data_IF_840014329907
#
_entry.id   IF_840014329907
#
_cell.length_a   1.000
_cell.length_b   1.000
_cell.length_c   1.000
_cell.angle_alpha   90.00
_cell.angle_beta   90.00
_cell.angle_gamma   90.00
#
_symmetry.space_group_name_H-M   'P 1'
#
loop_
_entity.id
_entity.type
_entity.pdbx_description
1 polymer ?
#
# COMPACT_ATOMS: atom_id res chain seq x y z
N UNK A 1 -15.44 21.90 11.19
CA UNK A 1 -15.30 20.28 10.32
C UNK A 1 -14.00 20.42 10.36
N UNK A 2 -13.19 19.89 11.41
CA UNK A 2 -11.72 19.81 10.54
C UNK A 2 -11.13 18.76 9.47
N UNK A 3 -10.75 19.44 8.59
CA UNK A 3 -10.26 18.58 7.35
C UNK A 3 -9.17 17.83 8.15
N UNK A 4 -9.21 16.39 8.67
CA UNK A 4 -7.86 15.84 8.79
C UNK A 4 -6.86 15.59 7.54
N UNK A 5 -6.04 16.26 7.21
CA UNK A 5 -4.75 16.37 6.20
C UNK A 5 -4.34 15.40 7.07
N UNK A 6 -4.59 13.98 6.16
CA UNK A 6 -3.38 12.72 6.02
C UNK A 6 -2.43 13.14 4.85
N UNK A 7 -1.42 13.68 6.06
CA UNK A 7 0.45 13.38 4.86
C UNK A 7 0.68 12.15 4.98
N UNK A 8 1.35 11.88 3.70
CA UNK A 8 1.55 10.55 3.12
C UNK A 8 3.04 11.08 2.87
N UNK A 9 4.21 10.25 3.69
CA UNK A 9 5.57 10.25 3.24
C UNK A 9 6.43 9.61 2.31
N UNK A 10 6.73 9.50 1.47
CA UNK A 10 7.30 8.86 0.59
C UNK A 10 8.88 8.90 0.77
N UNK A 11 9.55 7.70 0.73
CA UNK A 11 10.96 7.95 0.86
C UNK A 11 11.43 7.53 -0.42
N UNK A 12 12.40 8.22 -1.29
CA UNK A 12 12.94 7.61 -2.73
C UNK A 12 14.54 7.48 -1.86
N UNK A 13 15.85 6.50 -2.77
CA UNK A 13 16.91 6.07 -2.30
C UNK A 13 17.90 7.55 -2.41
N UNK A 14 17.39 8.94 -2.25
CA UNK A 14 17.80 10.16 -2.76
C UNK A 14 17.04 10.36 -1.44
N UNK A 15 18.50 10.83 -0.09
CA UNK A 15 17.40 11.25 1.11
C UNK A 15 17.26 12.56 1.36
N UNK A 16 15.71 12.49 0.39
CA UNK A 16 14.88 13.57 0.30
C UNK A 16 13.57 12.88 0.40
N UNK A 17 12.60 13.35 1.68
CA UNK A 17 11.22 13.11 2.03
C UNK A 17 10.58 14.03 1.10
N UNK A 18 9.88 13.56 0.13
CA UNK A 18 8.86 13.71 -0.49
C UNK A 18 7.12 13.90 0.39
N UNK A 19 6.50 14.85 1.11
CA UNK A 19 5.17 14.84 1.27
C UNK A 19 4.30 14.91 -0.12
N UNK A 20 3.27 14.22 0.21
CA UNK A 20 1.90 14.53 -0.34
C UNK A 20 0.87 14.43 0.45
N UNK A 21 -0.25 16.09 -0.21
CA UNK A 21 -1.08 16.05 0.68
C UNK A 21 -2.12 15.11 0.13
N UNK A 22 -3.01 14.70 0.54
CA UNK A 22 -4.33 13.90 0.52
C UNK A 22 -5.35 14.43 0.82
N UNK A 23 -5.82 14.46 -0.78
CA UNK A 23 -7.36 15.11 -0.28
C UNK A 23 -8.73 13.87 0.70
N UNK A 24 -8.34 12.63 0.19
CA UNK A 24 -9.36 11.89 0.73
C UNK A 24 -8.38 10.89 2.01
N UNK A 25 -8.50 11.30 3.04
CA UNK A 25 -7.67 10.49 3.89
C UNK A 25 -7.84 8.88 4.10
N UNK A 26 -9.45 8.21 3.60
CA UNK A 26 -10.35 7.11 4.20
C UNK A 26 -9.62 6.26 2.82
N UNK A 27 -8.90 6.81 1.72
CA UNK A 27 -9.29 5.85 0.62
C UNK A 27 -7.55 5.07 0.54
N UNK A 28 -6.95 3.96 0.14
CA UNK A 28 -5.97 3.27 0.02
C UNK A 28 -5.37 4.44 -1.58
N UNK A 29 -4.01 4.40 -0.49
CA UNK A 29 -2.89 4.96 -1.83
C UNK A 29 -2.03 4.15 -2.16
N UNK A 30 -2.07 3.65 -3.55
CA UNK A 30 -1.09 2.79 -4.02
C UNK A 30 -0.15 3.62 -5.00
N UNK A 31 1.54 3.83 -4.28
CA UNK A 31 2.03 4.80 -5.25
C UNK A 31 2.93 4.46 -6.45
N UNK A 32 2.80 2.63 -6.77
CA UNK A 32 3.75 2.57 -7.85
C UNK A 32 2.66 1.61 -8.61
N UNK A 33 1.59 2.36 -8.87
CA UNK A 33 0.56 1.58 -9.58
C UNK A 33 0.94 0.55 -10.79
N UNK A 34 0.65 -0.30 -10.98
CA UNK A 34 1.41 -0.86 -12.46
C UNK A 34 2.90 -1.20 -12.84
N UNK A 35 3.25 -1.08 -11.55
CA UNK A 35 4.81 -1.18 -11.24
C UNK A 35 5.47 -0.40 -12.52
N UNK A 36 5.31 0.63 -12.85
CA UNK A 36 6.43 1.53 -13.92
C UNK A 36 7.57 1.69 -13.53
N UNK A 37 7.46 1.99 -11.91
CA UNK A 37 8.97 2.12 -11.10
C UNK A 37 9.87 0.99 -11.03
N UNK A 38 11.06 0.93 -11.09
CA UNK A 38 11.96 -0.07 -10.09
C UNK A 38 12.36 -0.07 -8.95
N UNK A 39 10.75 -0.15 -8.58
CA UNK A 39 11.00 0.21 -6.66
C UNK A 39 10.07 -0.75 -5.92
N UNK A 40 10.31 -0.59 -4.77
CA UNK A 40 9.34 -1.29 -3.69
C UNK A 40 8.70 -0.67 -3.39
N UNK A 41 7.46 -0.49 -2.79
CA UNK A 41 6.43 -0.16 -2.16
C UNK A 41 6.26 -0.13 -0.79
N UNK A 42 6.57 0.82 0.63
CA UNK A 42 6.38 0.04 1.88
C UNK A 42 4.97 1.23 2.54
N UNK A 43 4.14 0.89 3.34
CA UNK A 43 3.55 1.72 3.77
C UNK A 43 3.46 1.59 5.27
N UNK A 44 2.82 2.28 6.40
CA UNK A 44 2.63 1.91 7.46
C UNK A 44 1.33 0.83 8.00
N UNK A 45 1.06 0.74 8.94
CA UNK A 45 -0.10 0.07 9.68
C UNK A 45 -1.56 0.47 8.82
N UNK A 46 -1.38 1.74 9.13
CA UNK A 46 -2.80 2.02 8.58
C UNK A 46 -3.14 1.93 7.17
N UNK A 47 -1.94 2.90 6.53
CA UNK A 47 -1.60 2.29 4.75
C UNK A 47 -1.98 1.20 4.32
N UNK A 48 -1.50 0.48 4.51
CA UNK A 48 -1.64 -1.31 4.43
C UNK A 48 -3.31 -1.97 5.13
N UNK A 49 -3.84 -1.39 5.91
CA UNK A 49 -4.81 -1.60 6.55
C UNK A 49 -5.75 -0.97 5.05
N UNK A 50 -5.66 -0.09 4.89
CA UNK A 50 -6.78 0.46 3.86
C UNK A 50 -6.60 -0.76 2.22
N UNK A 51 -5.26 -0.83 1.88
CA UNK A 51 -5.26 -1.82 1.03
C UNK A 51 -5.99 -2.94 0.90
N UNK A 52 -5.73 -3.14 2.21
CA UNK A 52 -6.16 -4.83 2.51
C UNK A 52 -7.74 -4.68 2.45
N UNK A 53 -8.39 -3.46 2.92
CA UNK A 53 -9.86 -3.38 3.23
C UNK A 53 -10.31 -3.40 1.47
N UNK A 54 -9.59 -2.45 0.59
CA UNK A 54 -10.06 -2.06 -0.55
C UNK A 54 -9.88 -3.72 -1.57
N UNK A 55 -8.80 -4.49 -1.15
CA UNK A 55 -8.76 -5.76 -2.05
C UNK A 55 -9.83 -6.64 -1.30
N UNK A 56 -10.28 -6.90 -0.11
CA UNK A 56 -11.67 -7.58 0.58
C UNK A 56 -12.79 -6.92 -0.19
N UNK A 57 -12.79 -5.62 -0.52
CA UNK A 57 -14.34 -5.10 -0.95
C UNK A 57 -14.50 -4.77 -2.43
N UNK A 58 -13.28 -4.56 -3.24
CA UNK A 58 -13.16 -4.58 -4.63
C UNK A 58 -12.05 -4.86 -5.06
N UNK A 59 -11.15 -5.92 -5.41
CA UNK A 59 -9.45 -5.66 -6.07
C UNK A 59 -9.94 -5.38 -6.82
N UNK A 60 -10.90 -5.41 -7.77
CA UNK A 60 -10.79 -5.04 -9.48
C UNK A 60 -10.52 -3.34 -9.77
N UNK A 61 -10.40 -2.42 -8.69
CA UNK A 61 -10.21 -0.98 -8.70
C UNK A 61 -9.04 -1.30 -9.04
N UNK A 62 -7.91 -2.34 -8.68
CA UNK A 62 -6.88 -2.25 -8.84
C UNK A 62 -6.18 -3.11 -10.22
N UNK A 63 -5.47 -3.09 -11.24
CA UNK A 63 -5.28 -3.62 -12.08
C UNK A 63 -4.67 -5.14 -12.00
N UNK A 64 -4.23 -6.00 -12.37
CA UNK A 64 -3.87 -7.26 -12.04
C UNK A 64 -2.43 -6.68 -11.53
N UNK A 65 -1.55 -6.54 -12.43
CA UNK A 65 -0.13 -5.73 -12.44
C UNK A 65 -0.04 -4.71 -10.90
N UNK A 66 -1.10 -3.87 -10.70
CA UNK A 66 -1.18 -3.40 -9.38
C UNK A 66 -1.33 -4.51 -8.18
N UNK A 67 -1.65 -5.33 -8.10
CA UNK A 67 -2.27 -6.44 -7.27
C UNK A 67 -1.42 -7.30 -6.83
N UNK A 68 -0.78 -7.48 -8.39
CA UNK A 68 0.68 -8.67 -7.92
C UNK A 68 1.74 -7.81 -7.39
N UNK A 69 1.86 -6.53 -7.56
CA UNK A 69 3.34 -5.59 -7.32
C UNK A 69 3.07 -5.45 -5.22
N UNK A 70 1.81 -5.10 -4.78
CA UNK A 70 1.16 -5.28 -3.66
C UNK A 70 1.58 -6.32 -2.70
N UNK A 71 1.33 -7.73 -3.48
CA UNK A 71 1.40 -8.83 -2.66
C UNK A 71 3.65 -9.05 -2.85
N UNK A 72 4.06 -8.73 -4.02
CA UNK A 72 5.08 -8.63 -4.15
C UNK A 72 5.88 -7.68 -2.81
N UNK A 73 5.40 -6.85 -2.87
CA UNK A 73 5.94 -5.58 -1.69
C UNK A 73 5.43 -5.93 -0.29
N UNK A 74 4.40 -6.34 -0.12
CA UNK A 74 4.23 -6.72 1.40
C UNK A 74 5.17 -7.80 2.23
N UNK A 75 5.61 -8.73 1.08
CA UNK A 75 6.17 -10.12 1.70
C UNK A 75 7.43 -9.78 1.56
N UNK A 76 7.74 -8.60 0.92
CA UNK A 76 9.40 -8.13 0.86
C UNK A 76 9.96 -7.28 1.98
N UNK A 77 8.59 -6.34 2.59
CA UNK A 77 8.00 -5.72 3.92
C UNK A 77 8.56 -6.09 4.73
N UNK A 78 8.06 -7.36 5.15
CA UNK A 78 7.68 -8.59 6.27
C UNK A 78 8.70 -9.20 6.28
N UNK A 79 9.68 -10.02 4.86
CA UNK A 79 10.85 -10.40 4.62
C UNK A 79 12.08 -9.65 5.72
N UNK A 80 11.83 -8.51 5.92
CA UNK A 80 12.90 -7.36 6.36
C UNK A 80 12.37 -6.91 7.69
N UNK A 81 11.45 -7.52 8.50
CA UNK A 81 11.04 -6.88 9.36
C UNK A 81 10.12 -5.27 9.39
N UNK A 82 10.27 -5.08 8.23
CA UNK A 82 9.53 -3.33 8.58
C UNK A 82 7.71 -3.71 8.28
N UNK A 83 7.53 -4.87 8.57
CA UNK A 83 6.08 -5.19 8.89
C UNK A 83 5.82 -6.91 9.47
N UNK A 84 4.63 -6.70 10.31
CA UNK A 84 4.65 -8.18 10.64
C UNK A 84 3.86 -9.08 9.54
N UNK A 85 4.13 -10.53 9.55
CA UNK A 85 3.85 -11.11 8.62
C UNK A 85 2.40 -11.32 8.60
N UNK A 86 1.73 -11.27 9.81
CA UNK A 86 0.40 -10.91 10.12
C UNK A 86 -0.35 -10.18 9.17
N UNK A 87 0.02 -9.36 8.43
CA UNK A 87 -0.29 -7.96 8.11
C UNK A 87 -0.50 -8.25 6.46
N UNK A 88 1.03 -9.19 6.44
CA UNK A 88 0.93 -9.81 4.60
C UNK A 88 0.02 -11.28 4.85
N UNK A 89 -0.22 -11.97 5.72
CA UNK A 89 -1.43 -13.00 5.74
C UNK A 89 -2.88 -12.49 5.53
N UNK A 90 -2.99 -11.22 6.30
CA UNK A 90 -4.31 -10.60 6.17
C UNK A 90 -4.70 -9.93 4.64
N UNK A 91 -3.29 -9.40 4.29
CA UNK A 91 -3.57 -9.35 2.67
C UNK A 91 -3.89 -10.47 1.75
N UNK A 92 -3.03 -11.74 2.05
CA UNK A 92 -3.93 -12.52 1.09
C UNK A 92 -5.04 -13.50 1.25
N UNK A 93 -5.82 -13.08 2.33
CA UNK A 93 -7.58 -13.03 2.73
C UNK A 93 -8.16 -13.12 1.31
N UNK A 94 -7.92 -12.15 0.55
CA UNK A 94 -8.62 -11.68 -0.47
C UNK A 94 -8.35 -12.53 -1.40
N UNK A 95 -7.01 -13.53 -1.78
CA UNK A 95 -7.08 -14.23 -2.83
C UNK A 95 -7.86 -15.33 -3.29
N UNK A 96 -8.43 -15.93 -2.60
CA UNK A 96 -9.99 -17.28 -3.04
C UNK A 96 -10.87 -15.88 -4.34
N UNK A 97 -10.59 -14.92 -4.23
CA UNK A 97 -11.58 -13.74 -5.05
C UNK A 97 -11.22 -13.25 -5.68
N UNK A 98 -9.75 -13.43 -6.00
CA UNK A 98 -9.09 -13.01 -7.71
C UNK A 98 -9.47 -13.61 -8.99
#
# INVERSE_FOLDING_TARGET
MAEESCTLTISLIFDKRLYLRITSPTEPIVINADRHGFCRQNYDIDGWAKIIKQLKENHEVFSSRTRNAIISDVFAAAAIGRIEYETAFKLLAYIPNE
#
